data_IF_909900934431
#
_entry.id   IF_909900934431
#
_cell.length_a   1.000
_cell.length_b   1.000
_cell.length_c   1.000
_cell.angle_alpha   90.00
_cell.angle_beta   90.00
_cell.angle_gamma   90.00
#
_symmetry.space_group_name_H-M   'P 1'
#
loop_
_entity.id
_entity.type
_entity.pdbx_description
1 polymer ?
#
# COMPACT_ATOMS: atom_id res chain seq x y z
N UNK A 1 -20.00 -26.53 49.72
CA UNK A 1 -18.86 -26.10 49.51
C UNK A 1 -18.15 -26.09 48.05
N UNK A 2 -17.36 -25.52 47.49
CA UNK A 2 -16.72 -24.89 46.30
C UNK A 2 -17.52 -25.33 45.31
N UNK A 3 -17.96 -23.98 44.08
CA UNK A 3 -17.15 -23.05 43.37
C UNK A 3 -16.62 -23.27 41.88
N UNK A 4 -17.89 -22.56 41.58
CA UNK A 4 -18.02 -21.84 40.17
C UNK A 4 -16.50 -22.75 38.84
N UNK A 5 -17.28 -22.73 37.78
CA UNK A 5 -16.55 -22.68 36.57
C UNK A 5 -17.07 -21.98 35.50
N UNK A 6 -18.12 -20.68 35.12
CA UNK A 6 -18.62 -20.49 34.89
C UNK A 6 -17.71 -19.77 33.42
N UNK A 7 -18.36 -19.86 32.36
CA UNK A 7 -17.88 -18.78 31.07
C UNK A 7 -16.29 -19.09 30.52
N UNK A 8 -16.36 -19.16 29.43
CA UNK A 8 -16.23 -18.40 28.12
C UNK A 8 -15.55 -19.40 27.10
N UNK A 9 -16.16 -20.12 26.35
CA UNK A 9 -15.78 -20.52 25.02
C UNK A 9 -15.49 -18.81 24.24
N UNK A 10 -14.37 -19.09 23.92
CA UNK A 10 -14.23 -17.19 23.45
C UNK A 10 -14.24 -17.67 21.92
N UNK A 11 -15.54 -16.60 21.95
CA UNK A 11 -15.93 -15.54 20.63
C UNK A 11 -15.23 -15.67 19.84
N UNK A 12 -15.12 -16.51 18.75
CA UNK A 12 -14.77 -17.35 17.54
C UNK A 12 -14.39 -16.12 16.60
N UNK A 13 -14.23 -14.61 17.05
CA UNK A 13 -13.88 -13.36 16.47
C UNK A 13 -12.95 -13.64 15.58
N UNK A 14 -12.24 -14.29 15.30
CA UNK A 14 -10.79 -14.57 14.82
C UNK A 14 -11.15 -15.24 13.22
N UNK A 15 -12.18 -15.09 12.42
CA UNK A 15 -12.20 -15.20 11.46
C UNK A 15 -13.13 -14.52 10.20
N UNK A 16 -13.09 -12.97 10.55
CA UNK A 16 -14.13 -12.08 9.94
C UNK A 16 -12.86 -10.70 9.17
N UNK A 17 -12.04 -11.07 9.20
CA UNK A 17 -10.73 -10.14 8.49
C UNK A 17 -9.88 -10.41 7.56
N UNK A 18 -10.54 -11.33 7.28
CA UNK A 18 -9.66 -12.20 5.98
C UNK A 18 -10.16 -11.84 4.84
N UNK A 19 -11.34 -11.18 4.50
CA UNK A 19 -12.27 -10.80 3.56
C UNK A 19 -12.21 -9.47 3.09
N UNK A 20 -11.89 -8.59 4.19
CA UNK A 20 -11.81 -7.25 4.00
C UNK A 20 -11.18 -6.64 2.88
N UNK A 21 -10.07 -7.40 2.17
CA UNK A 21 -9.48 -6.63 0.92
C UNK A 21 -10.48 -7.24 -0.36
N UNK A 22 -10.88 -5.85 -0.37
CA UNK A 22 -11.64 -5.69 -1.60
C UNK A 22 -10.16 -5.69 -2.33
N UNK A 23 -10.48 -6.45 -3.64
CA UNK A 23 -8.93 -7.05 -4.14
C UNK A 23 -8.62 -5.23 -5.51
N UNK A 24 -7.53 -5.04 -4.51
CA UNK A 24 -6.75 -3.93 -5.09
C UNK A 24 -5.99 -4.01 -6.89
N UNK A 25 -6.83 -3.70 -7.44
CA UNK A 25 -6.22 -4.03 -9.03
C UNK A 25 -5.05 -3.77 -8.61
N UNK A 26 -4.38 -4.60 -9.69
CA UNK A 26 -2.74 -4.82 -9.36
C UNK A 26 -2.19 -3.50 -9.86
N UNK A 27 -1.21 -2.91 -9.41
CA UNK A 27 -0.79 -1.33 -9.86
C UNK A 27 -0.56 -1.70 -11.64
N UNK A 28 -0.69 -0.86 -12.32
CA UNK A 28 -0.17 -1.01 -13.58
C UNK A 28 1.48 -0.49 -13.54
N UNK A 29 1.93 -0.89 -14.88
CA UNK A 29 3.33 -0.42 -14.80
C UNK A 29 4.11 0.62 -14.74
N UNK A 30 3.17 1.43 -15.02
CA UNK A 30 3.03 2.85 -15.20
C UNK A 30 2.63 3.67 -13.73
N UNK A 31 1.85 3.07 -12.80
CA UNK A 31 2.00 3.40 -11.41
C UNK A 31 2.74 2.86 -11.16
N UNK A 32 3.88 1.57 -11.22
CA UNK A 32 5.08 1.17 -10.27
C UNK A 32 6.21 2.10 -10.66
N UNK A 33 6.28 2.67 -11.83
CA UNK A 33 7.10 3.55 -12.35
C UNK A 33 7.24 4.75 -11.84
N UNK A 34 5.84 5.20 -12.03
CA UNK A 34 5.66 7.02 -11.46
C UNK A 34 6.09 6.44 -9.80
N UNK A 35 6.02 5.66 -9.01
CA UNK A 35 5.89 5.62 -7.85
C UNK A 35 7.25 5.67 -7.23
N UNK A 36 8.11 4.48 -8.22
CA UNK A 36 9.68 4.56 -8.16
C UNK A 36 10.70 5.48 -8.63
N UNK A 37 10.10 6.28 -9.19
CA UNK A 37 10.39 8.39 -9.39
C UNK A 37 10.30 9.17 -8.48
N UNK A 38 9.13 8.72 -7.77
CA UNK A 38 8.94 9.72 -6.54
C UNK A 38 9.43 9.76 -5.42
N UNK A 39 10.02 7.84 -5.19
CA UNK A 39 10.55 7.56 -4.02
C UNK A 39 12.09 7.93 -4.17
N UNK A 40 12.45 8.22 -5.47
CA UNK A 40 13.66 8.17 -5.77
C UNK A 40 14.32 9.91 -5.82
N UNK A 41 12.86 10.37 -5.84
CA UNK A 41 13.17 11.94 -5.83
C UNK A 41 13.39 12.03 -4.24
N UNK A 42 12.17 11.73 -3.36
CA UNK A 42 11.79 11.52 -2.58
C UNK A 42 12.82 11.60 -1.35
N UNK A 43 14.15 10.70 -1.59
CA UNK A 43 15.47 10.18 -0.92
C UNK A 43 16.16 11.91 -1.44
N UNK A 44 16.07 12.69 -2.24
CA UNK A 44 17.30 13.15 -2.56
C UNK A 44 16.32 14.73 -1.78
N UNK A 45 15.01 14.85 -1.85
CA UNK A 45 14.61 16.42 -1.69
C UNK A 45 13.23 15.95 -1.18
N UNK A 46 13.13 15.97 0.69
CA UNK A 46 11.59 15.61 1.45
C UNK A 46 10.47 16.38 0.90
N UNK A 47 11.00 17.47 -0.08
CA UNK A 47 9.81 18.86 -0.40
C UNK A 47 8.96 18.69 -1.47
N UNK A 48 10.02 17.60 -2.23
CA UNK A 48 9.70 16.79 -3.70
C UNK A 48 7.95 16.68 -3.54
N UNK A 49 6.87 16.81 -4.41
CA UNK A 49 5.87 16.71 -4.30
C UNK A 49 5.54 15.27 -5.74
N UNK A 50 4.46 14.75 -5.72
CA UNK A 50 4.12 13.74 -6.79
C UNK A 50 3.82 14.21 -7.95
N UNK A 51 3.28 15.63 -8.28
CA UNK A 51 3.15 16.23 -9.63
C UNK A 51 4.61 16.23 -9.89
N UNK A 52 5.83 16.61 -9.04
CA UNK A 52 6.64 16.63 -10.13
C UNK A 52 7.47 15.42 -10.21
N UNK A 53 7.34 14.26 -9.34
CA UNK A 53 7.55 13.02 -10.11
C UNK A 53 6.89 12.97 -11.49
N UNK A 54 5.60 12.70 -11.55
CA UNK A 54 4.69 12.81 -12.94
C UNK A 54 5.57 13.35 -14.39
N UNK A 55 6.33 14.50 -13.80
CA UNK A 55 6.78 15.50 -15.23
C UNK A 55 7.81 14.62 -15.21
N UNK A 56 8.75 14.30 -14.43
CA UNK A 56 10.08 13.32 -14.76
C UNK A 56 9.90 12.25 -14.72
N UNK A 57 8.91 11.55 -14.40
CA UNK A 57 8.13 10.35 -15.01
C UNK A 57 7.83 10.21 -16.40
N UNK A 58 7.36 11.19 -16.93
CA UNK A 58 6.83 11.24 -18.29
C UNK A 58 8.07 11.75 -19.55
N UNK A 59 9.03 12.54 -18.89
CA UNK A 59 10.24 12.59 -19.26
C UNK A 59 11.40 11.43 -19.59
N UNK A 60 10.98 10.67 -18.71
CA UNK A 60 11.75 8.95 -18.43
C UNK A 60 10.95 8.08 -19.79
N UNK A 61 9.98 8.25 -19.35
CA UNK A 61 9.10 7.39 -20.52
C UNK A 61 9.40 7.73 -22.22
N UNK A 62 9.25 9.65 -22.22
CA UNK A 62 9.65 10.17 -23.77
C UNK A 62 10.91 9.42 -24.03
N UNK A 63 11.88 9.53 -23.04
CA UNK A 63 13.23 9.20 -23.55
C UNK A 63 13.36 7.50 -23.66
N UNK A 64 12.67 6.51 -23.60
CA UNK A 64 12.38 5.39 -23.65
C UNK A 64 13.09 4.75 -22.08
N UNK A 65 12.84 5.04 -21.28
CA UNK A 65 13.64 4.62 -19.51
C UNK A 65 12.41 4.07 -18.86
N UNK A 66 11.44 3.79 -19.42
CA UNK A 66 10.17 3.06 -18.69
C UNK A 66 10.61 1.32 -18.91
#
# INVERSE_FOLDING_TARGET
>A
MAKTRRNRKASSRKASRKNQMGGKRKASDWNKFTKRVYEEMKRKDSNVMFRDALVEAGKRKRAGKM
#
